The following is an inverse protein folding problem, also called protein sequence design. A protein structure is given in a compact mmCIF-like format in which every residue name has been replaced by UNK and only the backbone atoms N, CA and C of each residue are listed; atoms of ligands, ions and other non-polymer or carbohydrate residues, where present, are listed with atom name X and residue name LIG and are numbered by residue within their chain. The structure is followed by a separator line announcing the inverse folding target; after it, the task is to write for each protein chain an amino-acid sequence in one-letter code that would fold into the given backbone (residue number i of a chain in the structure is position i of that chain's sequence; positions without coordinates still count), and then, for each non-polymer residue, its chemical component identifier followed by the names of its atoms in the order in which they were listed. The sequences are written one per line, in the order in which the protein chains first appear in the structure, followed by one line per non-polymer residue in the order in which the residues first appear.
data_IF_581634342415
#
_entry.id   IF_581634342415
#
_cell.length_a   1.000
_cell.length_b   1.000
_cell.length_c   1.000
_cell.angle_alpha   90.00
_cell.angle_beta   90.00
_cell.angle_gamma   90.00
#
_symmetry.space_group_name_H-M   'P 1'
#
loop_
_entity.id
_entity.type
_entity.pdbx_description
1 polymer ?
#
# COMPACT_ATOMS: atom_id res chain seq x y z
N UNK A 1 -65.18 -7.79 -41.89
CA UNK A 1 -64.72 -7.38 -41.42
C UNK A 1 -63.91 -8.15 -40.29
N UNK A 2 -62.71 -8.10 -40.11
CA UNK A 2 -62.16 -8.58 -38.60
C UNK A 2 -60.39 -7.84 -39.20
N UNK A 3 -60.02 -7.09 -38.28
CA UNK A 3 -58.61 -6.65 -38.22
C UNK A 3 -57.96 -7.04 -36.84
N UNK A 4 -56.51 -7.72 -37.79
CA UNK A 4 -55.92 -8.31 -36.66
C UNK A 4 -55.11 -7.34 -36.54
N UNK A 5 -54.62 -6.73 -35.13
CA UNK A 5 -53.51 -5.70 -34.97
C UNK A 5 -52.35 -7.07 -34.58
N UNK A 6 -50.93 -6.56 -34.99
CA UNK A 6 -50.16 -7.32 -34.08
C UNK A 6 -49.43 -7.00 -32.53
N UNK A 7 -49.78 -7.54 -31.74
CA UNK A 7 -48.95 -6.87 -30.37
C UNK A 7 -47.56 -7.18 -30.84
N UNK A 8 -46.93 -5.95 -30.49
CA UNK A 8 -45.62 -5.85 -30.37
C UNK A 8 -45.30 -5.90 -28.66
N UNK A 9 -44.52 -6.66 -28.50
CA UNK A 9 -44.16 -6.92 -26.97
C UNK A 9 -42.31 -6.28 -27.01
N UNK A 10 -42.52 -5.51 -26.59
CA UNK A 10 -41.44 -4.60 -26.29
C UNK A 10 -41.09 -5.59 -25.23
N UNK A 11 -39.70 -5.81 -25.06
CA UNK A 11 -38.40 -6.33 -23.74
C UNK A 11 -37.65 -5.48 -23.72
N UNK A 12 -37.38 -5.35 -22.66
CA UNK A 12 -36.58 -4.54 -21.75
C UNK A 12 -34.86 -4.68 -22.35
N UNK A 13 -34.12 -3.57 -22.69
CA UNK A 13 -32.42 -4.11 -22.89
C UNK A 13 -31.92 -4.16 -21.59
N UNK A 14 -31.85 -4.77 -20.76
CA UNK A 14 -31.20 -4.67 -19.62
C UNK A 14 -29.28 -3.97 -19.88
N UNK A 15 -28.68 -2.60 -19.63
CA UNK A 15 -27.67 -2.35 -19.83
C UNK A 15 -27.44 -2.91 -18.61
N UNK A 16 -26.09 -3.62 -19.10
CA UNK A 16 -25.34 -3.73 -17.62
C UNK A 16 -23.95 -3.12 -17.61
N UNK A 17 -24.09 -2.43 -16.68
CA UNK A 17 -23.21 -1.62 -15.92
C UNK A 17 -21.81 -2.74 -15.77
N UNK A 18 -20.58 -1.68 -16.31
CA UNK A 18 -19.55 -2.01 -15.89
C UNK A 18 -18.81 -2.01 -14.83
N UNK A 19 -18.02 -2.25 -13.99
CA UNK A 19 -17.57 -2.37 -12.68
C UNK A 19 -16.89 -0.89 -12.79
N UNK A 20 -16.76 0.07 -11.97
CA UNK A 20 -15.50 1.22 -12.00
C UNK A 20 -14.02 0.77 -11.83
N UNK A 21 -13.10 1.81 -12.76
CA UNK A 21 -12.31 1.10 -12.62
C UNK A 21 -11.62 0.87 -11.03
N UNK A 22 -10.83 0.67 -10.09
CA UNK A 22 -10.14 0.59 -8.95
C UNK A 22 -9.14 1.66 -8.92
N UNK A 23 -9.09 3.02 -8.05
CA UNK A 23 -8.27 3.86 -7.96
C UNK A 23 -7.28 3.64 -8.18
N UNK A 24 -6.20 3.96 -8.84
CA UNK A 24 -4.64 4.28 -9.11
C UNK A 24 -4.01 5.20 -7.83
N UNK A 25 -3.05 4.69 -7.11
CA UNK A 25 -2.33 5.83 -6.87
C UNK A 25 -1.69 6.90 -7.25
N UNK A 26 -2.16 7.93 -7.31
CA UNK A 26 -2.10 9.26 -8.21
C UNK A 26 -1.17 9.90 -7.02
N UNK A 27 0.12 11.45 -8.12
CA UNK A 27 0.75 12.27 -7.52
C UNK A 27 2.42 11.83 -8.02
N UNK A 28 3.06 12.74 -7.62
CA UNK A 28 4.71 12.30 -8.70
C UNK A 28 4.91 11.55 -7.61
N UNK A 29 6.20 10.63 -8.71
CA UNK A 29 6.53 9.36 -8.68
C UNK A 29 7.75 10.30 -8.01
N UNK A 30 8.03 9.46 -6.99
CA UNK A 30 9.60 9.61 -5.84
C UNK A 30 10.18 8.43 -5.80
N UNK A 31 11.02 8.19 -4.89
CA UNK A 31 12.01 7.23 -4.11
C UNK A 31 11.62 7.62 -2.80
N UNK A 32 12.22 6.88 -2.08
CA UNK A 32 12.21 6.50 -0.87
C UNK A 32 13.84 7.31 -0.92
N UNK A 33 13.96 7.71 0.51
CA UNK A 33 15.41 8.05 1.23
C UNK A 33 16.01 6.31 1.72
N UNK A 34 17.43 6.49 1.19
CA UNK A 34 18.06 4.81 1.01
C UNK A 34 18.81 4.79 2.78
N UNK A 35 18.52 3.77 2.73
CA UNK A 35 18.95 2.85 4.40
C UNK A 35 17.96 2.08 4.59
N UNK A 36 17.88 2.04 5.84
CA UNK A 36 17.13 0.70 6.48
C UNK A 36 16.44 1.30 7.72
N UNK A 37 14.39 0.90 6.93
CA UNK A 37 13.51 0.85 7.61
C UNK A 37 13.01 0.12 9.08
N UNK A 38 13.08 0.63 10.03
CA UNK A 38 13.18 -0.70 10.86
C UNK A 38 11.43 -0.46 11.52
N UNK A 39 10.69 -1.43 11.35
CA UNK A 39 9.06 -1.42 11.75
C UNK A 39 8.95 -2.27 13.02
N UNK A 40 7.73 -1.59 13.59
CA UNK A 40 7.63 -1.92 14.87
C UNK A 40 6.06 -1.93 15.18
N UNK A 41 5.66 -2.30 15.85
CA UNK A 41 4.41 -1.76 16.72
C UNK A 41 4.37 -1.15 17.89
N UNK A 42 3.11 -0.39 18.65
CA UNK A 42 3.47 0.30 19.72
C UNK A 42 3.48 -0.67 20.66
N UNK A 43 4.18 -0.29 21.80
CA UNK A 43 3.90 -1.09 22.94
C UNK A 43 3.24 -0.93 23.99
N UNK A 44 2.92 -1.03 25.30
CA UNK A 44 2.15 -1.06 26.29
C UNK A 44 3.09 -0.06 27.50
N UNK A 45 1.97 -0.13 28.22
CA UNK A 45 2.40 0.66 29.73
C UNK A 45 2.97 -0.29 30.45
N UNK A 46 3.47 -1.40 30.41
CA UNK A 46 3.22 -2.31 31.14
C UNK A 46 4.86 -3.04 31.20
N UNK A 47 4.91 -2.75 29.24
CA UNK A 47 5.94 -3.64 28.92
C UNK A 47 6.49 -2.68 28.11
N UNK A 48 7.48 -3.01 26.89
CA UNK A 48 8.29 -2.78 25.99
C UNK A 48 7.38 -1.13 25.45
N UNK A 49 7.90 -0.30 25.47
CA UNK A 49 7.63 1.11 24.75
C UNK A 49 6.88 0.76 23.10
N UNK A 50 8.23 -0.17 22.88
CA UNK A 50 7.98 -0.62 21.24
C UNK A 50 8.00 -1.82 20.93
N UNK A 51 6.91 -2.18 20.12
CA UNK A 51 7.26 -4.30 19.91
C UNK A 51 8.09 -4.29 18.64
N UNK A 52 9.07 -4.79 18.09
CA UNK A 52 9.17 -5.12 17.18
C UNK A 52 8.71 -5.84 16.09
N UNK A 53 8.45 -5.62 14.90
CA UNK A 53 7.87 -6.10 13.60
C UNK A 53 8.15 -6.42 12.56
N UNK A 54 9.43 -7.09 12.58
CA UNK A 54 11.23 -7.51 12.12
C UNK A 54 10.82 -7.83 10.79
N UNK A 55 9.36 -8.35 10.54
CA UNK A 55 9.22 -9.23 9.67
C UNK A 55 8.68 -8.23 8.21
N UNK A 56 8.75 -7.15 8.80
CA UNK A 56 7.98 -5.92 7.87
C UNK A 56 9.57 -4.88 7.67
N UNK A 57 10.79 -5.06 8.66
CA UNK A 57 11.97 -4.50 7.91
C UNK A 57 12.50 -4.57 6.70
N UNK A 58 12.93 -3.38 6.09
CA UNK A 58 13.52 -3.36 5.02
C UNK A 58 14.40 -2.28 4.93
N UNK A 59 15.23 -2.54 3.84
CA UNK A 59 16.44 -1.45 3.45
C UNK A 59 16.16 -1.07 1.99
N UNK A 60 15.75 0.23 1.98
CA UNK A 60 16.01 1.03 0.42
C UNK A 60 17.50 0.82 0.04
N UNK A 61 17.47 0.49 -1.06
CA UNK A 61 18.86 0.26 -1.65
C UNK A 61 19.71 0.98 -2.87
N UNK A 62 18.86 1.32 -4.28
CA UNK A 62 18.85 1.77 -5.29
C UNK A 62 17.43 2.29 -5.49
N UNK A 63 17.59 3.70 -6.37
CA UNK A 63 15.67 3.83 -7.18
C UNK A 63 14.84 2.95 -5.80
N UNK A 64 13.61 2.52 -6.82
CA UNK A 64 11.92 1.80 -6.04
C UNK A 64 12.38 0.72 -5.68
N UNK A 65 13.70 0.25 -5.26
CA UNK A 65 13.67 -1.11 -5.00
C UNK A 65 14.27 -1.00 -3.38
N UNK A 66 13.78 -2.43 -2.79
CA UNK A 66 14.36 -2.47 -1.03
C UNK A 66 15.32 -3.74 -0.80
N UNK A 67 15.30 -4.15 0.09
CA UNK A 67 15.76 -6.12 0.69
C UNK A 67 15.58 -6.62 2.09
N UNK A 68 14.94 -7.33 2.01
CA UNK A 68 13.82 -7.22 3.32
C UNK A 68 15.36 -7.58 4.16
N UNK A 69 14.67 -8.45 5.76
CA UNK A 69 15.22 -8.96 6.81
C UNK A 69 16.14 -10.39 6.29
N UNK A 70 15.99 -10.91 5.36
CA UNK A 70 16.46 -12.28 4.46
C UNK A 70 17.70 -11.66 3.35
N UNK A 71 17.45 -10.47 3.21
CA UNK A 71 18.54 -9.78 1.56
C UNK A 71 17.72 -10.29 0.52
N UNK A 72 16.39 -10.71 0.16
CA UNK A 72 15.47 -11.07 -0.83
C UNK A 72 15.59 -9.50 -1.11
N UNK A 73 15.42 -9.25 -2.65
CA UNK A 73 14.72 -8.36 -3.45
C UNK A 73 13.28 -8.26 -3.66
N UNK A 74 12.83 -6.86 -3.35
CA UNK A 74 11.55 -6.62 -3.76
C UNK A 74 11.69 -4.92 -4.45
N UNK A 75 10.76 -4.44 -4.94
CA UNK A 75 10.22 -3.02 -5.73
C UNK A 75 9.16 -2.43 -4.49
N UNK A 76 9.03 -1.05 -4.82
CA UNK A 76 8.15 -0.42 -4.69
C UNK A 76 7.85 0.83 -5.57
N UNK A 77 6.60 1.42 -5.14
CA UNK A 77 6.47 2.55 -6.14
C UNK A 77 5.96 3.69 -4.96
N UNK A 78 6.47 4.98 -4.91
CA UNK A 78 6.00 5.88 -4.22
C UNK A 78 5.42 6.96 -5.00
N UNK A 79 4.46 7.31 -4.72
CA UNK A 79 3.65 8.46 -5.15
C UNK A 79 2.99 9.26 -4.39
N UNK A 80 3.40 10.59 -4.19
CA UNK A 80 2.93 11.88 -3.31
C UNK A 80 3.64 11.02 -2.15
N UNK A 81 2.20 11.26 -1.20
CA UNK A 81 3.18 10.27 0.24
C UNK A 81 2.78 8.85 0.25
N UNK A 82 2.07 8.33 -0.68
CA UNK A 82 1.84 6.62 -0.46
C UNK A 82 3.04 6.13 -0.97
N UNK A 83 3.25 4.50 -0.27
CA UNK A 83 4.44 3.92 -0.91
C UNK A 83 3.51 2.48 -1.28
N UNK A 84 3.67 1.54 -1.78
CA UNK A 84 3.12 0.51 -2.02
C UNK A 84 4.19 -0.14 -2.25
N UNK A 85 4.09 -1.66 -1.73
CA UNK A 85 5.26 -2.87 -2.57
C UNK A 85 4.79 -3.57 -3.54
N UNK A 86 5.43 -3.63 -4.57
CA UNK A 86 5.06 -3.92 -5.73
C UNK A 86 5.58 -5.50 -5.93
N UNK A 87 6.54 -6.00 -5.48
CA UNK A 87 7.41 -6.84 -5.67
C UNK A 87 7.77 -7.36 -4.55
N UNK A 88 8.67 -8.42 -4.46
CA UNK A 88 8.90 -9.15 -3.42
C UNK A 88 8.56 -9.70 -1.76
N UNK A 89 9.07 -10.43 -1.06
CA UNK A 89 8.57 -10.58 0.31
C UNK A 89 6.88 -9.96 0.94
N UNK A 90 7.62 -8.65 1.11
CA UNK A 90 7.27 -7.62 1.18
C UNK A 90 5.76 -7.26 0.28
N UNK A 91 5.28 -7.76 -1.07
CA UNK A 91 4.36 -7.42 -1.92
C UNK A 91 3.25 -7.48 -1.45
N UNK A 92 2.26 -6.08 -1.43
CA UNK A 92 1.01 -5.88 -1.01
C UNK A 92 1.25 -5.23 0.47
N UNK A 93 1.90 -4.64 0.91
CA UNK A 93 2.38 -3.94 2.20
C UNK A 93 1.96 -2.51 1.59
N UNK A 94 1.07 -1.85 2.06
CA UNK A 94 1.09 -0.17 1.94
C UNK A 94 1.35 0.38 3.11
N UNK A 95 2.05 1.97 2.66
CA UNK A 95 2.77 2.91 3.76
C UNK A 95 2.50 4.14 3.37
N UNK A 96 1.81 4.63 4.39
CA UNK A 96 2.00 6.43 4.28
C UNK A 96 3.29 7.10 4.96
N UNK A 97 3.30 7.83 3.97
CA UNK A 97 4.57 8.90 4.20
C UNK A 97 4.20 9.87 5.47
N UNK A 98 5.18 10.02 6.41
CA UNK A 98 3.97 10.97 7.38
C UNK A 98 5.07 12.38 7.53
N UNK A 99 6.09 11.99 7.50
CA UNK A 99 7.19 12.69 7.06
C UNK A 99 8.65 11.67 6.25
N UNK A 100 9.47 12.46 5.60
CA UNK A 100 10.74 12.23 5.36
C UNK A 100 11.52 10.96 6.59
N UNK A 101 11.84 9.64 6.31
CA UNK A 101 12.08 8.21 6.96
C UNK A 101 11.16 7.69 7.93
N UNK A 102 9.56 8.74 7.62
CA UNK A 102 8.78 8.39 9.04
C UNK A 102 7.23 7.56 8.29
N UNK A 103 7.02 6.19 8.08
CA UNK A 103 6.24 5.63 7.15
C UNK A 103 5.23 5.01 8.55
N UNK A 104 3.86 5.02 8.25
CA UNK A 104 2.81 4.25 9.11
C UNK A 104 2.01 3.10 8.20
N UNK A 105 1.95 1.89 8.39
CA UNK A 105 0.76 1.24 7.41
C UNK A 105 -0.60 1.49 7.04
N UNK A 106 -1.05 1.16 6.32
CA UNK A 106 -2.15 1.32 5.49
C UNK A 106 -2.92 0.14 6.26
N UNK A 107 -3.56 -0.24 7.05
CA UNK A 107 -4.86 -1.20 6.70
C UNK A 107 -5.68 -1.20 5.64
N UNK A 108 -6.32 -2.26 4.93
CA UNK A 108 -7.05 -2.59 4.16
C UNK A 108 -8.72 -2.31 4.20
N UNK A 109 -8.67 -1.17 5.29
CA UNK A 109 -9.95 0.10 5.52
C UNK A 109 -9.78 1.41 4.84
N UNK A 110 -7.84 1.30 4.83
CA UNK A 110 -7.46 2.63 3.93
C UNK A 110 -7.02 3.66 5.41
N UNK A 111 -7.37 2.89 6.18
CA UNK A 111 -6.57 3.85 7.51
C UNK A 111 -5.33 3.76 7.95
N UNK A 112 -5.04 4.77 8.50
CA UNK A 112 -3.36 4.55 9.10
C UNK A 112 -3.63 3.61 10.12
N UNK A 113 -2.61 2.26 10.56
CA UNK A 113 -2.57 1.22 11.34
C UNK A 113 -1.93 1.62 12.42
N UNK A 114 -1.08 0.67 13.42
CA UNK A 114 -0.50 0.93 14.47
C UNK A 114 1.11 0.73 13.98
N UNK A 115 1.30 0.25 13.45
CA UNK A 115 2.60 -0.48 12.59
C UNK A 115 3.14 0.87 12.46
N UNK A 116 4.43 1.05 12.50
CA UNK A 116 5.12 2.02 11.83
C UNK A 116 6.76 1.75 11.32
N UNK A 117 7.21 2.37 10.22
CA UNK A 117 8.60 2.33 10.08
C UNK A 117 9.17 3.54 10.06
N UNK A 118 10.32 3.35 10.32
CA UNK A 118 11.48 4.26 10.60
C UNK A 118 12.89 4.08 10.10
N UNK A 119 13.14 5.16 9.16
CA UNK A 119 14.93 5.56 8.86
C UNK A 119 15.59 5.46 9.83
N UNK A 120 16.45 4.27 9.95
CA UNK A 120 17.67 4.51 10.88
C UNK A 120 18.44 5.74 10.67
N UNK A 121 18.91 6.37 11.72
CA UNK A 121 20.05 7.79 10.96
C UNK A 121 21.16 7.36 10.85
N UNK A 122 22.01 7.87 9.61
CA UNK A 122 23.14 7.19 9.07
C UNK A 122 24.11 7.65 10.37
N UNK A 123 24.69 6.07 10.95
CA UNK A 123 25.82 6.32 12.13
C UNK A 123 25.64 4.97 12.98
N UNK A 124 24.30 5.10 13.39
CA UNK A 124 23.92 4.32 14.89
C UNK A 124 23.50 3.10 14.46
N UNK A 125 24.23 2.05 13.52
CA UNK A 125 23.78 0.69 13.41
C UNK A 125 24.79 -0.38 14.01
#
# INVERSE_FOLDING_TARGET
MRRILPALLAAPLLIAAAPAPTPVPGGLIGTLDQGRYTCELPGDASGPIRVAAKEFDFSVVHGSSYRDQNRQRGSYLKTGDLVQMTGGPLKGLKLRMISDGFLRRIEPNGLNGEMRCVLGTPGNS
#
